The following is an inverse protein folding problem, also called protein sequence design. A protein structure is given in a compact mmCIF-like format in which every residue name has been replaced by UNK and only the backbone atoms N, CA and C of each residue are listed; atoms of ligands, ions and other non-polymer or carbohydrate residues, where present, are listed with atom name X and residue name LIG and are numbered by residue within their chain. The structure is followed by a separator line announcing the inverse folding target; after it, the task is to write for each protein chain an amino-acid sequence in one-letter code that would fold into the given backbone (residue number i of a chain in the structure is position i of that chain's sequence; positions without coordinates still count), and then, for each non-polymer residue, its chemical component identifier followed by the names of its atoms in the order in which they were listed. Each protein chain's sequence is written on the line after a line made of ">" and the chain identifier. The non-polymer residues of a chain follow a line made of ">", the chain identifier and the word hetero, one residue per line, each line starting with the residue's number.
data_IF_559025832436
#
_entry.id   IF_559025832436
#
_cell.length_a   1.000
_cell.length_b   1.000
_cell.length_c   1.000
_cell.angle_alpha   90.00
_cell.angle_beta   90.00
_cell.angle_gamma   90.00
#
_symmetry.space_group_name_H-M   'P 1'
#
loop_
_entity.id
_entity.type
_entity.pdbx_description
1 polymer ?
#
# COMPACT_ATOMS: atom_id res chain seq x y z
N UNK A 1 8.17 4.83 33.61
CA UNK A 1 7.94 5.09 32.59
C UNK A 1 8.08 4.13 31.43
N UNK A 2 7.76 3.29 31.15
CA UNK A 2 7.51 2.50 30.16
C UNK A 2 7.45 3.09 28.83
N UNK A 3 8.94 3.47 27.75
CA UNK A 3 8.49 4.28 26.88
C UNK A 3 8.06 2.99 25.91
N UNK A 4 6.70 3.02 25.65
CA UNK A 4 6.23 2.41 24.79
C UNK A 4 6.94 2.77 23.25
N UNK A 5 7.44 0.92 22.66
CA UNK A 5 8.06 1.25 21.65
C UNK A 5 7.28 1.88 20.91
N UNK A 6 7.32 2.99 20.17
CA UNK A 6 6.03 3.12 19.28
C UNK A 6 6.74 2.48 17.92
N UNK A 7 5.78 1.38 17.64
CA UNK A 7 5.87 0.28 15.99
C UNK A 7 6.61 1.64 14.94
N UNK A 8 7.54 1.60 14.27
CA UNK A 8 8.53 2.15 13.26
C UNK A 8 7.30 2.06 12.35
N UNK A 9 7.33 3.37 11.74
CA UNK A 9 6.65 3.47 10.54
C UNK A 9 7.17 2.81 9.34
N UNK A 10 6.41 2.69 8.53
CA UNK A 10 6.92 2.01 7.37
C UNK A 10 6.57 2.99 6.18
N UNK A 11 7.09 3.12 5.35
CA UNK A 11 6.76 3.43 3.99
C UNK A 11 6.28 2.90 2.89
N UNK A 12 4.87 2.78 2.54
CA UNK A 12 4.19 1.96 1.61
C UNK A 12 3.97 3.15 0.35
N UNK A 13 3.73 2.32 -1.17
CA UNK A 13 3.90 2.96 -2.19
C UNK A 13 2.47 1.75 -3.11
N UNK A 14 1.40 2.75 -3.20
CA UNK A 14 0.33 1.71 -3.78
C UNK A 14 0.16 2.66 -5.13
N UNK A 15 0.30 1.36 -5.84
CA UNK A 15 0.25 1.82 -7.94
C UNK A 15 -1.30 1.13 -7.58
N UNK A 16 -2.57 2.16 -8.22
CA UNK A 16 -3.55 1.80 -9.07
C UNK A 16 -4.17 2.84 -9.92
N UNK A 17 -5.16 2.36 -10.81
CA UNK A 17 -5.52 2.36 -11.65
C UNK A 17 -7.15 2.71 -11.42
N UNK A 18 -7.70 4.17 -11.76
CA UNK A 18 -8.83 4.63 -11.67
C UNK A 18 -10.00 4.08 -13.09
N UNK A 19 -10.44 3.16 -12.96
CA UNK A 19 -11.38 2.80 -13.83
C UNK A 19 -11.43 3.78 -14.95
N UNK A 20 -12.11 5.27 -14.79
CA UNK A 20 -12.65 6.28 -15.97
C UNK A 20 -10.87 7.22 -16.00
N UNK A 21 -9.50 6.43 -15.56
CA UNK A 21 -8.20 7.30 -16.52
C UNK A 21 -7.54 6.42 -17.25
N UNK A 22 -6.96 6.35 -18.12
CA UNK A 22 -6.19 5.48 -19.08
C UNK A 22 -4.44 5.51 -18.72
N UNK A 23 -4.60 6.31 -17.17
CA UNK A 23 -3.19 6.15 -16.82
C UNK A 23 -3.22 5.39 -15.23
N UNK A 24 -2.16 4.61 -14.31
CA UNK A 24 -2.14 4.22 -13.61
C UNK A 24 -1.31 5.33 -12.77
N UNK A 25 -1.54 5.29 -11.19
CA UNK A 25 -1.17 6.69 -10.28
C UNK A 25 -0.78 5.93 -8.96
N UNK A 26 0.59 6.90 -8.70
CA UNK A 26 0.98 6.13 -7.33
C UNK A 26 0.83 7.17 -6.47
N UNK A 27 0.65 6.30 -4.88
CA UNK A 27 0.20 7.13 -3.63
C UNK A 27 1.20 6.45 -2.61
N UNK A 28 1.66 7.20 -1.87
CA UNK A 28 2.06 7.16 -0.77
C UNK A 28 1.68 7.05 0.60
N UNK A 29 2.11 6.17 1.09
CA UNK A 29 1.52 6.35 2.86
C UNK A 29 2.59 5.59 3.71
N UNK A 30 2.56 6.65 4.98
CA UNK A 30 3.48 6.07 6.12
C UNK A 30 2.29 5.25 7.29
N UNK A 31 2.61 3.98 7.17
CA UNK A 31 1.69 3.12 8.00
C UNK A 31 3.06 2.30 9.23
N UNK A 32 2.09 1.89 10.23
CA UNK A 32 2.86 0.25 11.10
C UNK A 32 2.81 -1.07 10.45
N UNK A 33 1.99 -1.59 9.05
CA UNK A 33 1.55 -2.40 8.62
C UNK A 33 1.02 -1.81 7.34
N UNK A 34 1.19 -3.02 6.19
CA UNK A 34 0.97 -2.74 4.69
C UNK A 34 -1.17 -2.91 5.24
N UNK A 35 -2.04 -3.81 6.32
CA UNK A 35 -3.26 -3.64 6.60
C UNK A 35 -3.97 -2.23 6.77
N UNK A 36 -2.77 -1.34 8.00
CA UNK A 36 -3.08 -0.14 8.01
C UNK A 36 -3.22 1.13 6.25
N UNK A 37 -2.07 0.73 6.16
CA UNK A 37 -1.63 1.20 4.93
C UNK A 37 -2.87 1.17 3.87
N UNK A 38 -3.02 -0.17 3.25
CA UNK A 38 -4.61 -0.14 2.69
C UNK A 38 -5.86 0.12 3.39
N UNK A 39 -6.27 0.22 4.63
CA UNK A 39 -7.26 1.19 4.66
C UNK A 39 -7.13 2.43 4.73
N UNK A 40 -5.72 2.87 4.88
CA UNK A 40 -5.63 4.45 4.44
C UNK A 40 -5.65 4.96 2.81
N UNK A 41 -5.79 3.70 2.04
CA UNK A 41 -6.00 4.33 0.99
C UNK A 41 -7.19 3.89 0.23
N UNK A 42 -8.08 2.81 0.68
CA UNK A 42 -9.46 2.70 0.34
C UNK A 42 -10.26 3.90 1.06
N UNK A 43 -9.82 4.68 2.47
CA UNK A 43 -10.30 5.93 2.33
C UNK A 43 -10.05 7.15 1.85
N UNK A 44 -8.73 7.48 1.48
CA UNK A 44 -8.71 7.90 0.42
C UNK A 44 -9.39 8.05 -0.56
N UNK A 45 -9.50 6.97 -1.15
CA UNK A 45 -10.50 6.56 -2.63
C UNK A 45 -11.96 7.00 -2.13
N UNK A 46 -12.76 6.41 -0.79
CA UNK A 46 -13.76 7.11 -0.73
C UNK A 46 -13.97 8.05 -0.38
N UNK A 47 -13.17 9.13 0.13
CA UNK A 47 -13.68 10.42 0.16
C UNK A 47 -13.38 10.90 -1.04
N UNK A 48 -12.80 10.86 -1.89
CA UNK A 48 -12.99 11.25 -3.72
C UNK A 48 -13.65 10.86 -4.65
N UNK A 49 -14.65 9.88 -4.20
CA UNK A 49 -15.20 8.86 -4.61
C UNK A 49 -14.68 8.47 -6.06
N UNK A 50 -13.48 7.80 -6.00
CA UNK A 50 -12.57 7.46 -6.97
C UNK A 50 -12.81 5.65 -7.07
N UNK A 51 -12.54 5.31 -7.95
CA UNK A 51 -13.12 3.98 -7.92
C UNK A 51 -11.34 3.35 -8.59
N UNK A 52 -11.10 3.52 -7.84
CA UNK A 52 -9.27 2.63 -7.68
C UNK A 52 -8.67 1.50 -7.74
N UNK A 53 -8.34 0.64 -8.03
CA UNK A 53 -8.14 -0.94 -8.36
C UNK A 53 -6.31 -0.67 -7.68
N UNK A 54 -6.12 -1.54 -7.05
CA UNK A 54 -4.71 -1.14 -6.34
C UNK A 54 -4.07 -2.53 -7.29
N UNK A 55 -3.20 -2.05 -8.15
CA UNK A 55 -2.61 -3.11 -9.40
C UNK A 55 -1.45 -3.91 -8.50
N UNK A 56 -0.44 -2.64 -7.51
CA UNK A 56 0.76 -2.95 -7.14
C UNK A 56 0.90 -2.39 -5.35
N UNK A 57 1.27 -2.95 -4.43
CA UNK A 57 1.79 -2.50 -3.51
C UNK A 57 3.60 -2.57 -3.52
N UNK A 58 4.14 -1.77 -2.88
CA UNK A 58 5.95 -2.22 -3.05
C UNK A 58 5.64 -1.29 -1.31
N UNK A 59 6.70 -1.78 -0.77
CA UNK A 59 7.18 -1.31 0.65
C UNK A 59 8.99 -0.36 0.73
N UNK A 60 9.19 0.06 1.23
CA UNK A 60 10.25 1.11 1.16
C UNK A 60 11.60 0.05 1.71
N UNK A 61 12.59 -0.38 1.36
CA UNK A 61 13.89 -0.64 1.81
C UNK A 61 14.38 0.47 2.27
N UNK A 62 14.76 0.93 3.21
CA UNK A 62 15.52 1.67 3.51
C UNK A 62 16.85 1.56 3.80
N UNK A 63 17.47 0.25 4.27
CA UNK A 63 18.60 -0.47 3.89
C UNK A 63 19.15 -0.69 2.34
N UNK A 64 18.13 -0.59 1.46
CA UNK A 64 18.90 -0.71 0.03
C UNK A 64 18.70 0.50 -0.74
N UNK A 65 17.90 1.20 0.14
CA UNK A 65 17.21 2.40 -0.56
C UNK A 65 16.67 2.11 -1.87
N UNK A 66 15.82 1.18 -2.18
CA UNK A 66 15.02 0.89 -2.95
C UNK A 66 13.33 0.14 -2.77
N UNK A 67 12.77 0.19 -3.47
CA UNK A 67 11.15 -0.45 -3.20
C UNK A 67 10.89 -1.46 -3.64
N UNK A 68 10.41 -2.26 -2.61
CA UNK A 68 10.50 -4.16 -2.94
C UNK A 68 8.97 -4.26 -2.73
N UNK A 69 8.71 -5.07 -4.13
CA UNK A 69 7.46 -5.48 -4.12
C UNK A 69 7.01 -6.35 -2.70
N UNK A 70 5.62 -5.67 -2.36
CA UNK A 70 4.88 -6.97 -1.42
C UNK A 70 4.15 -7.77 -2.24
N UNK A 71 4.48 -9.33 -2.26
CA UNK A 71 4.06 -10.09 -2.97
C UNK A 71 2.65 -10.46 -2.12
N UNK A 72 1.72 -9.55 -2.69
CA UNK A 72 0.08 -9.86 -1.76
C UNK A 72 -0.33 -11.19 -2.26
N UNK A 73 -0.62 -12.06 -2.02
CA UNK A 73 -0.86 -13.55 -2.41
C UNK A 73 -1.93 -13.41 -3.38
N UNK A 74 -1.69 -13.37 -4.83
CA UNK A 74 -2.75 -13.50 -5.62
C UNK A 74 -3.38 -15.13 -5.44
N UNK A 75 -5.13 -14.97 -5.23
CA UNK A 75 -5.80 -16.24 -4.89
C UNK A 75 -5.71 -16.81 -5.92
N UNK A 76 -4.98 -17.19 -7.12
CA UNK A 76 -4.48 -17.90 -7.59
C UNK A 76 -3.46 -19.01 -7.38
N UNK A 77 -2.47 -18.90 -6.12
CA UNK A 77 -1.78 -19.79 -5.52
C UNK A 77 -2.27 -20.73 -4.60
N UNK A 78 -3.44 -20.10 -4.04
CA UNK A 78 -3.96 -21.13 -3.54
C UNK A 78 -5.26 -22.24 -3.59
N UNK A 79 -5.33 -22.61 -5.51
CA UNK A 79 -6.07 -23.68 -5.90
C UNK A 79 -4.73 -24.85 -5.98
N UNK A 80 -4.23 -25.86 -5.40
CA UNK A 80 -3.58 -27.20 -5.70
C UNK A 80 -4.25 -28.30 -4.93
#
# INVERSE_FOLDING_TARGET
>A
MRKEREVPLEEFKFHYEIANSIGASDKYFMAHDLDEASEMFEHACLKRNLDAQVTRVEKWNRWKSTWEKLDVPSEDSMRN
#
